data_IF_947915167254
#
_entry.id   IF_947915167254
#
_cell.length_a   1.000
_cell.length_b   1.000
_cell.length_c   1.000
_cell.angle_alpha   90.00
_cell.angle_beta   90.00
_cell.angle_gamma   90.00
#
_symmetry.space_group_name_H-M   'P 1'
#
loop_
_entity.id
_entity.type
_entity.pdbx_description
1 polymer ?
#
# COMPACT_ATOMS: atom_id res chain seq x y z
N UNK A 1 17.54 -62.20 63.57
CA UNK A 1 18.48 -61.67 63.39
C UNK A 1 18.44 -60.45 62.62
N UNK A 2 18.04 -59.39 63.10
CA UNK A 2 17.57 -58.36 62.53
C UNK A 2 18.59 -57.72 60.62
N UNK A 3 17.90 -57.07 59.94
CA UNK A 3 18.89 -56.50 59.18
C UNK A 3 17.66 -55.21 58.88
N UNK A 4 17.71 -54.06 59.25
CA UNK A 4 17.12 -52.68 59.01
C UNK A 4 18.23 -52.16 58.41
N UNK A 5 18.13 -51.78 56.99
CA UNK A 5 18.90 -50.77 56.15
C UNK A 5 18.23 -50.20 55.77
N UNK A 6 18.17 -48.68 56.77
CA UNK A 6 17.55 -47.33 56.04
C UNK A 6 17.91 -47.05 55.09
N UNK A 7 17.02 -46.07 53.96
CA UNK A 7 17.48 -45.34 53.22
C UNK A 7 17.42 -44.18 53.69
N UNK A 8 18.21 -43.39 53.60
CA UNK A 8 18.41 -41.93 53.74
C UNK A 8 17.34 -41.47 53.20
N UNK A 9 16.24 -40.53 53.51
CA UNK A 9 14.99 -39.45 53.23
C UNK A 9 16.15 -38.28 52.73
N UNK A 10 16.27 -37.84 51.24
CA UNK A 10 16.61 -36.44 51.10
C UNK A 10 15.43 -35.82 51.04
N UNK A 11 15.90 -34.51 51.86
CA UNK A 11 15.12 -33.56 52.40
C UNK A 11 15.22 -32.25 51.95
N UNK A 12 14.40 -32.24 50.16
CA UNK A 12 14.29 -31.45 49.37
C UNK A 12 13.49 -30.32 49.82
N UNK A 13 14.31 -29.74 51.10
CA UNK A 13 14.39 -28.28 51.50
C UNK A 13 13.57 -27.27 50.50
N UNK A 14 13.26 -26.87 49.75
CA UNK A 14 12.43 -25.30 48.94
C UNK A 14 12.92 -24.46 50.23
N UNK A 15 13.96 -23.59 50.26
CA UNK A 15 14.33 -22.89 50.88
C UNK A 15 13.11 -21.91 50.43
N UNK A 16 12.01 -21.74 50.96
CA UNK A 16 11.23 -20.71 50.47
C UNK A 16 11.54 -19.03 51.57
N UNK A 17 12.45 -18.33 50.98
CA UNK A 17 12.14 -16.70 51.66
C UNK A 17 10.99 -16.41 51.96
N UNK A 18 10.72 -16.28 53.26
CA UNK A 18 9.56 -15.80 53.43
C UNK A 18 9.49 -14.04 53.18
N UNK A 19 9.68 -13.43 51.88
CA UNK A 19 9.46 -11.93 51.89
C UNK A 19 7.91 -11.96 52.36
N UNK A 20 7.67 -11.49 53.24
CA UNK A 20 6.13 -10.69 53.47
C UNK A 20 5.82 -9.99 52.51
N UNK A 21 4.81 -10.44 51.31
CA UNK A 21 4.24 -10.39 50.36
C UNK A 21 3.80 -8.55 50.26
N UNK A 22 3.78 -8.28 51.15
CA UNK A 22 3.49 -6.82 51.12
C UNK A 22 4.77 -6.00 51.03
N UNK A 23 5.98 -5.96 51.56
CA UNK A 23 7.09 -5.42 51.19
C UNK A 23 7.27 -5.40 49.48
N UNK A 24 7.10 -6.52 49.02
CA UNK A 24 7.81 -7.17 47.19
C UNK A 24 6.35 -6.23 46.71
N UNK A 25 5.08 -6.10 47.44
CA UNK A 25 3.95 -5.69 46.11
C UNK A 25 4.25 -4.05 46.48
N UNK A 26 5.07 -3.50 47.26
CA UNK A 26 5.09 -1.89 47.87
C UNK A 26 6.19 -1.44 46.54
N UNK A 27 7.33 -2.44 47.31
CA UNK A 27 8.67 -2.50 45.84
C UNK A 27 8.59 -2.59 44.80
N UNK A 28 7.27 -3.67 44.32
CA UNK A 28 7.67 -3.50 42.81
C UNK A 28 6.14 -2.14 41.97
N UNK A 29 5.55 -2.08 43.09
CA UNK A 29 4.44 -0.61 42.90
C UNK A 29 5.38 0.65 42.57
N UNK A 30 6.66 0.97 43.33
CA UNK A 30 7.62 2.07 43.70
C UNK A 30 8.13 1.74 42.15
N UNK A 31 9.02 0.52 42.15
CA UNK A 31 9.28 0.17 40.68
C UNK A 31 9.10 0.86 39.80
N UNK A 32 7.52 0.21 39.33
CA UNK A 32 6.51 0.38 38.30
C UNK A 32 6.38 1.97 37.90
N UNK A 33 6.17 3.09 39.51
CA UNK A 33 6.24 4.33 39.40
C UNK A 33 7.63 4.72 39.03
N UNK A 34 8.75 4.51 39.26
CA UNK A 34 9.75 5.20 38.97
C UNK A 34 10.29 4.93 37.74
N UNK A 35 9.88 3.60 37.21
CA UNK A 35 10.01 3.25 35.96
C UNK A 35 9.38 4.24 35.12
N UNK A 36 7.88 3.89 35.56
CA UNK A 36 6.89 4.87 34.43
C UNK A 36 7.16 6.37 34.38
N UNK A 37 7.63 6.78 35.07
CA UNK A 37 8.14 8.01 35.41
C UNK A 37 9.42 8.65 34.56
N UNK A 38 10.03 7.46 34.75
CA UNK A 38 11.37 7.49 33.73
C UNK A 38 10.86 7.51 32.34
N UNK A 39 10.41 6.36 32.10
CA UNK A 39 9.94 6.63 30.44
C UNK A 39 8.80 7.81 30.03
N UNK A 40 8.30 8.60 31.02
CA UNK A 40 7.55 9.50 30.57
C UNK A 40 8.25 10.51 30.38
N UNK A 41 9.26 10.87 31.34
CA UNK A 41 10.43 11.87 31.13
C UNK A 41 11.13 11.63 30.04
N UNK A 42 11.82 10.83 29.53
CA UNK A 42 12.23 10.41 28.18
C UNK A 42 11.29 10.40 27.18
N UNK A 43 10.24 10.23 27.41
CA UNK A 43 9.20 10.18 25.73
C UNK A 43 8.54 11.74 26.06
N UNK A 44 9.03 12.33 26.93
CA UNK A 44 8.10 13.98 26.46
C UNK A 44 9.44 15.38 26.92
N UNK A 45 10.69 14.79 27.19
CA UNK A 45 10.97 15.97 27.66
C UNK A 45 12.57 15.63 26.84
N UNK A 46 13.14 14.45 26.54
CA UNK A 46 14.56 14.33 25.99
C UNK A 46 14.74 13.91 24.48
N UNK A 47 14.50 14.77 23.45
CA UNK A 47 14.77 14.51 22.14
C UNK A 47 14.32 12.87 21.20
N UNK A 48 12.81 13.07 21.40
CA UNK A 48 12.72 11.68 20.54
C UNK A 48 13.67 10.07 20.29
N UNK A 49 14.22 9.99 21.30
CA UNK A 49 15.33 8.42 21.42
C UNK A 49 14.16 7.38 21.62
N UNK A 50 13.35 7.30 22.23
CA UNK A 50 12.74 6.08 22.08
C UNK A 50 12.02 6.01 21.03
N UNK A 51 10.97 7.19 20.62
CA UNK A 51 10.70 7.83 19.58
C UNK A 51 11.75 6.84 17.97
N UNK A 52 12.67 7.40 18.22
CA UNK A 52 13.77 6.91 17.07
C UNK A 52 14.29 5.47 17.31
N UNK A 53 14.36 5.18 18.36
CA UNK A 53 14.25 3.56 18.61
C UNK A 53 12.81 2.91 17.50
N UNK A 54 11.74 3.76 17.84
CA UNK A 54 11.18 2.51 17.41
C UNK A 54 10.77 3.09 15.89
N UNK A 55 11.11 3.94 15.59
CA UNK A 55 11.25 4.53 14.24
C UNK A 55 12.28 3.49 13.56
N UNK A 56 13.61 3.07 13.92
CA UNK A 56 14.86 2.82 13.51
C UNK A 56 14.17 1.08 13.20
N UNK A 57 13.53 0.53 14.53
CA UNK A 57 12.92 -0.53 14.84
C UNK A 57 12.08 -0.73 13.53
N UNK A 58 11.00 0.09 12.98
CA UNK A 58 10.09 0.11 12.47
C UNK A 58 10.83 -0.31 10.83
N UNK A 59 11.92 0.72 10.85
CA UNK A 59 12.61 0.92 9.43
C UNK A 59 13.23 -0.87 9.15
N UNK A 60 13.86 -0.89 9.88
CA UNK A 60 14.23 -2.58 9.50
C UNK A 60 12.93 -3.58 9.41
N UNK A 61 12.30 -3.37 10.28
CA UNK A 61 10.30 -4.43 9.84
C UNK A 61 9.96 -3.59 8.43
N UNK A 62 10.35 -2.74 8.00
CA UNK A 62 9.42 -2.48 6.62
C UNK A 62 9.99 -3.41 5.28
N UNK A 63 10.91 -3.75 5.20
CA UNK A 63 10.69 -4.78 4.09
C UNK A 63 10.31 -6.62 4.20
N UNK A 64 10.12 -6.76 5.47
CA UNK A 64 9.70 -7.51 6.24
C UNK A 64 7.59 -7.73 6.11
N UNK A 65 7.41 -6.52 6.28
CA UNK A 65 5.76 -5.77 6.21
C UNK A 65 5.52 -6.06 4.85
N UNK A 66 5.99 -5.44 3.90
CA UNK A 66 6.05 -4.85 2.55
C UNK A 66 6.09 -6.66 1.99
N UNK A 67 6.95 -7.32 2.30
CA UNK A 67 6.52 -8.82 2.21
C UNK A 67 5.70 -10.03 2.71
N UNK A 68 5.53 -9.30 3.81
CA UNK A 68 3.75 -9.91 4.45
C UNK A 68 2.79 -9.54 3.81
N UNK A 69 2.42 -8.58 3.68
CA UNK A 69 1.22 -7.57 2.34
C UNK A 69 1.92 -8.23 1.33
N UNK A 70 2.95 -8.49 0.36
CA UNK A 70 2.92 -9.24 -1.37
C UNK A 70 2.21 -10.78 -0.77
N UNK A 71 2.82 -11.37 0.13
CA UNK A 71 2.67 -12.70 0.54
C UNK A 71 0.62 -12.97 0.19
N UNK A 72 0.04 -12.10 1.35
CA UNK A 72 -1.04 -11.72 1.53
C UNK A 72 -2.40 -11.83 -0.06
N UNK A 73 -1.28 -10.62 -0.43
CA UNK A 73 -1.69 -10.38 -1.63
C UNK A 73 -1.78 -11.47 -2.78
N UNK A 74 -0.80 -12.19 -2.86
CA UNK A 74 -0.20 -13.55 -3.75
C UNK A 74 -1.02 -14.98 -3.30
N UNK A 75 -1.25 -14.74 -1.90
CA UNK A 75 -1.92 -16.28 -1.84
C UNK A 75 -3.04 -17.01 -2.50
N UNK A 76 -4.23 -16.04 -2.68
CA UNK A 76 -4.93 -16.54 -3.96
C UNK A 76 -4.58 -17.35 -4.91
N UNK A 77 -3.86 -16.40 -5.27
CA UNK A 77 -3.14 -16.83 -7.10
C UNK A 77 -2.45 -18.14 -6.55
N UNK A 78 -1.40 -18.41 -5.32
CA UNK A 78 -0.48 -19.12 -4.99
C UNK A 78 -1.69 -20.08 -5.02
N UNK A 79 -2.90 -20.46 -4.17
CA UNK A 79 -3.93 -21.54 -3.73
C UNK A 79 -4.31 -22.00 -5.65
N UNK A 80 -4.21 -21.29 -6.17
CA UNK A 80 -5.14 -21.46 -7.93
C UNK A 80 -4.26 -22.58 -8.36
N UNK A 81 -3.10 -22.02 -8.40
CA UNK A 81 -1.93 -22.80 -8.62
C UNK A 81 -1.48 -23.97 -8.29
N UNK A 82 -1.39 -23.90 -6.98
CA UNK A 82 -1.53 -25.31 -5.97
C UNK A 82 -2.56 -26.16 -6.27
N UNK A 83 -3.62 -26.04 -6.35
CA UNK A 83 -5.06 -26.73 -6.67
C UNK A 83 -4.03 -27.74 -8.10
N UNK A 84 -4.02 -26.75 -9.75
CA UNK A 84 -3.81 -26.89 -10.29
C UNK A 84 -2.59 -27.99 -10.36
N UNK A 85 -1.19 -27.58 -10.06
CA UNK A 85 -0.04 -28.68 -9.94
C UNK A 85 -0.07 -29.68 -9.01
N UNK A 86 -1.39 -29.66 -7.99
CA UNK A 86 -1.44 -31.15 -7.05
C UNK A 86 -2.19 -32.10 -7.87
N UNK A 87 -3.12 -31.69 -8.82
CA UNK A 87 -3.66 -32.63 -10.48
C UNK A 87 -2.54 -33.57 -10.76
N UNK A 88 -1.65 -32.49 -11.28
CA UNK A 88 -0.52 -33.04 -12.33
C UNK A 88 0.76 -34.10 -11.14
N UNK A 89 0.19 -34.12 -10.07
CA UNK A 89 1.25 -34.76 -9.05
C UNK A 89 0.63 -35.87 -8.43
N UNK A 90 -0.75 -36.23 -8.84
CA UNK A 90 -1.98 -36.84 -8.25
C UNK A 90 -1.39 -38.58 -8.23
N UNK A 91 -0.71 -38.24 -9.51
CA UNK A 91 -0.02 -39.65 -9.76
C UNK A 91 1.46 -40.31 -8.87
N UNK A 92 1.95 -39.57 -8.01
CA UNK A 92 3.41 -39.66 -7.37
C UNK A 92 3.17 -40.69 -6.33
N UNK A 93 3.88 -41.44 -6.15
CA UNK A 93 4.35 -42.70 -4.98
C UNK A 93 4.17 -41.96 -3.70
N UNK A 94 5.21 -41.48 -3.80
CA UNK A 94 5.30 -40.29 -2.78
C UNK A 94 4.23 -38.95 -2.40
N UNK A 95 3.07 -39.13 -1.52
CA UNK A 95 2.30 -38.15 -1.23
C UNK A 95 3.00 -36.76 -0.57
N UNK A 96 3.66 -37.09 0.13
CA UNK A 96 4.42 -35.66 1.45
C UNK A 96 5.08 -35.17 0.21
N UNK A 97 6.04 -35.82 -0.74
CA UNK A 97 7.31 -35.18 -1.61
C UNK A 97 5.85 -34.24 -2.47
N UNK A 98 5.18 -34.94 -3.19
CA UNK A 98 4.56 -34.45 -4.51
C UNK A 98 3.75 -33.18 -3.54
N UNK A 99 3.23 -33.19 -2.28
CA UNK A 99 2.29 -31.73 -1.83
C UNK A 99 3.17 -30.64 -1.89
N UNK A 100 4.90 -30.98 -0.97
CA UNK A 100 5.97 -30.19 -0.59
C UNK A 100 5.78 -29.71 -2.02
N UNK A 101 6.40 -30.40 -3.61
CA UNK A 101 6.66 -29.94 -4.79
C UNK A 101 5.51 -28.96 -5.23
N UNK A 102 4.53 -29.34 -5.14
CA UNK A 102 3.43 -28.67 -5.51
C UNK A 102 3.28 -27.00 -4.87
N UNK A 103 3.22 -27.34 -3.81
CA UNK A 103 3.41 -25.83 -2.64
C UNK A 103 4.72 -24.93 -3.68
N UNK A 104 5.92 -25.79 -3.62
CA UNK A 104 6.60 -24.67 -3.45
C UNK A 104 6.82 -24.31 -5.38
N UNK A 105 6.25 -25.20 -6.66
CA UNK A 105 6.19 -24.60 -7.86
C UNK A 105 5.03 -23.64 -7.76
N UNK A 106 3.61 -23.69 -6.85
CA UNK A 106 2.83 -22.92 -7.24
C UNK A 106 3.45 -21.51 -6.29
N UNK A 107 4.11 -21.49 -5.53
CA UNK A 107 5.15 -20.16 -5.23
C UNK A 107 5.92 -19.42 -6.44
N UNK A 108 6.48 -20.11 -7.02
CA UNK A 108 7.82 -20.23 -8.07
C UNK A 108 6.23 -19.79 -9.39
N UNK A 109 5.29 -20.17 -9.55
CA UNK A 109 4.23 -19.60 -10.78
C UNK A 109 3.93 -17.76 -10.41
N UNK A 110 3.05 -17.91 -8.76
CA UNK A 110 2.96 -16.73 -8.14
C UNK A 110 4.01 -15.63 -8.46
N UNK A 111 4.82 -15.57 -7.88
CA UNK A 111 5.88 -14.96 -8.12
C UNK A 111 6.32 -14.69 -9.99
N UNK A 112 6.25 -15.54 -10.27
CA UNK A 112 6.26 -15.40 -11.86
C UNK A 112 5.78 -14.11 -12.46
N UNK A 113 4.23 -14.68 -11.90
CA UNK A 113 3.23 -13.79 -12.48
C UNK A 113 3.44 -12.48 -12.57
N UNK A 114 3.69 -12.28 -10.93
CA UNK A 114 3.60 -10.64 -10.17
C UNK A 114 5.38 -10.24 -10.91
N UNK A 115 6.26 -10.91 -11.02
CA UNK A 115 7.22 -9.81 -11.84
C UNK A 115 6.43 -9.43 -13.23
N UNK A 116 5.71 -10.32 -13.91
CA UNK A 116 5.83 -9.98 -14.98
C UNK A 116 5.12 -9.18 -15.23
N UNK A 117 4.19 -9.29 -13.68
CA UNK A 117 2.58 -8.01 -14.39
C UNK A 117 3.46 -6.47 -13.93
N UNK A 118 4.46 -6.55 -12.59
CA UNK A 118 5.40 -5.57 -12.46
C UNK A 118 6.19 -5.10 -13.77
N UNK A 119 7.09 -5.89 -14.65
CA UNK A 119 7.70 -5.56 -15.63
C UNK A 119 6.88 -5.07 -16.74
N UNK A 120 5.40 -5.67 -17.21
CA UNK A 120 4.75 -4.99 -17.96
C UNK A 120 3.96 -3.36 -17.79
N UNK A 121 3.72 -3.53 -16.17
CA UNK A 121 3.47 -1.99 -16.15
C UNK A 121 5.10 -1.21 -16.05
N UNK A 122 6.07 -1.40 -15.54
CA UNK A 122 7.52 -0.43 -15.82
C UNK A 122 7.40 -0.21 -17.33
N UNK A 123 7.40 -1.19 -18.13
CA UNK A 123 8.02 -1.34 -19.53
C UNK A 123 7.01 -0.30 -20.32
N UNK A 124 5.60 -0.50 -19.67
CA UNK A 124 4.80 0.86 -20.53
C UNK A 124 4.22 1.85 -19.63
N UNK A 125 4.33 1.87 -18.56
CA UNK A 125 4.10 3.46 -18.01
C UNK A 125 4.84 4.30 -18.22
N UNK A 126 6.33 3.79 -17.09
CA UNK A 126 7.18 4.57 -17.17
C UNK A 126 7.43 5.57 -18.38
N UNK A 127 7.67 5.06 -19.80
CA UNK A 127 7.80 5.74 -20.78
C UNK A 127 6.76 6.80 -21.01
N UNK A 128 5.28 6.08 -20.66
CA UNK A 128 4.64 7.01 -21.46
C UNK A 128 4.26 8.19 -20.44
N UNK A 129 4.81 7.72 -18.93
CA UNK A 129 4.29 8.71 -17.92
C UNK A 129 5.95 9.91 -18.50
N UNK A 130 6.81 9.64 -18.71
CA UNK A 130 7.89 10.82 -18.81
C UNK A 130 7.53 11.38 -20.49
N UNK A 131 6.71 10.50 -21.04
CA UNK A 131 6.18 11.41 -22.85
C UNK A 131 4.85 12.48 -22.50
N UNK A 132 4.09 12.92 -21.47
CA UNK A 132 3.01 12.98 -21.13
C UNK A 132 3.70 14.38 -20.15
N UNK A 133 4.51 13.86 -19.43
CA UNK A 133 5.87 14.94 -18.46
C UNK A 133 6.18 15.79 -19.93
N UNK A 134 6.52 15.50 -20.39
CA UNK A 134 7.51 16.26 -21.74
C UNK A 134 6.33 17.29 -22.46
N UNK A 135 5.53 16.41 -23.32
CA UNK A 135 4.06 17.24 -23.71
C UNK A 135 3.23 18.46 -22.45
N UNK A 136 3.41 18.10 -21.11
CA UNK A 136 2.90 19.08 -20.09
C UNK A 136 3.73 20.24 -20.34
N UNK A 137 5.14 19.65 -20.26
CA UNK A 137 5.69 21.31 -20.09
C UNK A 137 5.89 21.67 -21.40
N UNK A 138 5.87 21.15 -22.86
CA UNK A 138 5.88 21.82 -23.80
C UNK A 138 4.61 22.95 -23.88
N UNK A 139 3.38 22.10 -23.37
CA UNK A 139 1.70 22.80 -23.56
C UNK A 139 1.55 23.98 -22.68
N UNK A 140 2.66 23.94 -21.12
CA UNK A 140 2.27 24.91 -20.50
C UNK A 140 2.51 26.45 -21.19
N UNK A 141 3.46 27.00 -21.91
CA UNK A 141 3.55 28.05 -22.30
C UNK A 141 2.16 28.56 -23.47
N UNK A 142 2.14 27.62 -24.14
CA UNK A 142 0.83 27.63 -25.06
C UNK A 142 -0.53 27.82 -24.30
N UNK A 143 -0.94 27.43 -23.37
CA UNK A 143 -1.92 26.69 -22.69
C UNK A 143 -1.91 28.38 -21.90
N UNK A 144 -0.85 28.91 -21.15
CA UNK A 144 -0.91 30.37 -20.55
C UNK A 144 -1.84 31.35 -21.60
N UNK A 145 -0.74 31.34 -22.36
CA UNK A 145 -0.76 32.66 -23.91
C UNK A 145 -2.60 32.03 -23.82
N UNK A 146 -3.04 31.55 -24.33
CA UNK A 146 -4.25 31.40 -24.75
C UNK A 146 -5.19 31.70 -23.24
N UNK A 147 -5.16 31.08 -22.27
CA UNK A 147 -5.54 31.83 -20.74
C UNK A 147 -5.80 33.45 -20.62
N UNK A 148 -4.67 33.80 -21.03
CA UNK A 148 -3.94 35.40 -20.92
C UNK A 148 -4.41 36.33 -22.09
N UNK A 149 -4.60 35.83 -23.35
CA UNK A 149 -5.42 36.41 -24.26
C UNK A 149 -6.65 36.07 -23.79
N UNK A 150 -7.53 35.17 -23.38
CA UNK A 150 -8.89 35.27 -23.71
C UNK A 150 -9.15 36.47 -22.00
N UNK A 151 -8.02 36.47 -21.01
CA UNK A 151 -8.44 37.42 -20.27
C UNK A 151 -8.39 39.22 -20.53
N UNK A 152 -7.35 39.25 -21.43
CA UNK A 152 -6.86 40.02 -22.13
C UNK A 152 -8.17 40.68 -23.12
N UNK A 153 -9.13 39.56 -23.57
CA UNK A 153 -9.75 40.18 -24.39
C UNK A 153 -11.27 40.09 -24.19
N UNK A 154 -11.34 39.42 -22.57
CA UNK A 154 -12.34 40.30 -21.72
C UNK A 154 -12.30 41.46 -20.84
N UNK A 155 -11.39 42.03 -20.78
CA UNK A 155 -10.77 42.61 -19.88
C UNK A 155 -10.66 43.99 -20.69
N UNK A 156 -11.09 44.42 -21.72
CA UNK A 156 -9.98 45.48 -23.11
C UNK A 156 -12.08 46.34 -22.65
N UNK A 157 -11.23 47.53 -22.51
CA UNK A 157 -12.34 48.61 -22.15
C UNK A 157 -13.18 48.51 -20.56
N UNK A 158 -11.95 47.90 -19.77
CA UNK A 158 -12.61 48.03 -18.46
C UNK A 158 -11.54 48.31 -17.36
N UNK A 159 -11.67 49.17 -16.65
CA UNK A 159 -10.33 49.68 -15.39
C UNK A 159 -9.33 48.45 -15.32
N UNK A 160 -9.87 47.55 -15.47
CA UNK A 160 -8.33 46.32 -15.29
C UNK A 160 -7.68 45.98 -16.20
N UNK A 161 -7.50 46.64 -17.19
CA UNK A 161 -7.13 46.44 -19.00
C UNK A 161 -5.37 46.11 -18.31
N UNK A 162 -4.83 47.71 -17.77
CA UNK A 162 -3.44 47.83 -17.81
C UNK A 162 -2.74 46.88 -16.45
N UNK A 163 -3.82 46.47 -15.90
CA UNK A 163 -3.46 45.73 -14.37
C UNK A 163 -3.39 43.90 -14.97
N UNK A 164 -4.42 43.95 -15.84
CA UNK A 164 -4.52 41.66 -16.23
C UNK A 164 -3.39 41.83 -17.30
N UNK A 165 -3.16 43.05 -18.19
CA UNK A 165 -1.82 43.11 -19.08
C UNK A 165 -0.31 42.97 -18.50
N UNK A 166 -0.27 44.04 -17.50
CA UNK A 166 1.25 43.88 -17.01
C UNK A 166 1.43 42.59 -15.80
N UNK A 167 0.32 41.75 -15.35
CA UNK A 167 0.20 41.07 -14.56
C UNK A 167 0.15 39.56 -15.27
N UNK A 168 -0.27 39.46 -16.80
CA UNK A 168 0.18 38.98 -18.02
C UNK A 168 1.86 38.77 -18.30
N UNK A 169 2.55 39.71 -18.50
CA UNK A 169 3.55 39.66 -18.98
C UNK A 169 4.61 39.47 -18.02
N UNK A 170 4.43 39.64 -16.73
CA UNK A 170 4.97 39.46 -15.53
C UNK A 170 5.28 37.72 -15.18
N UNK A 171 3.94 37.60 -15.20
CA UNK A 171 3.43 35.82 -15.04
C UNK A 171 4.29 35.43 -16.39
N UNK A 172 4.34 35.38 -17.44
CA UNK A 172 4.84 34.88 -18.43
C UNK A 172 6.14 34.39 -18.03
N UNK A 173 7.01 35.70 -17.76
CA UNK A 173 8.78 35.62 -17.79
C UNK A 173 8.49 34.74 -16.85
N UNK A 174 8.22 34.35 -15.61
CA UNK A 174 8.09 33.92 -14.26
C UNK A 174 7.60 32.56 -14.70
N UNK A 175 6.93 31.75 -15.61
CA UNK A 175 6.45 30.91 -15.78
C UNK A 175 7.59 30.21 -16.82
N UNK A 176 8.05 31.05 -17.71
CA UNK A 176 8.87 30.40 -18.87
C UNK A 176 10.14 30.34 -18.12
N UNK A 177 10.42 31.39 -16.80
CA UNK A 177 11.85 30.77 -15.67
C UNK A 177 11.68 29.59 -15.61
N UNK A 178 10.26 29.29 -15.09
CA UNK A 178 10.21 28.03 -13.65
C UNK A 178 10.19 26.86 -14.74
N UNK A 179 9.63 27.15 -15.93
CA UNK A 179 9.75 25.92 -17.51
C UNK A 179 11.41 25.46 -17.42
N UNK A 180 11.57 26.56 -17.93
CA UNK A 180 13.66 26.59 -18.56
C UNK A 180 14.22 26.15 -17.08
N UNK A 181 13.94 26.39 -15.73
CA UNK A 181 14.17 25.90 -14.45
C UNK A 181 13.88 24.58 -14.03
N UNK A 182 13.32 24.12 -14.36
CA UNK A 182 13.09 23.05 -14.40
C UNK A 182 13.39 21.77 -15.25
N UNK A 183 13.25 21.98 -16.76
CA UNK A 183 13.10 21.27 -17.58
C UNK A 183 14.30 21.83 -18.53
N UNK A 184 15.15 22.84 -18.50
CA UNK A 184 16.41 23.05 -18.86
C UNK A 184 16.18 23.55 -20.62
N UNK A 185 16.40 24.61 -20.86
CA UNK A 185 16.96 24.82 -22.57
C UNK A 185 18.43 24.49 -22.38
N UNK A 186 18.55 23.48 -23.07
CA UNK A 186 19.76 22.45 -23.41
C UNK A 186 21.13 23.39 -23.87
N UNK A 187 21.29 24.47 -23.47
CA UNK A 187 22.29 26.05 -23.95
C UNK A 187 22.55 26.76 -22.78
N UNK A 188 23.53 26.48 -21.94
CA UNK A 188 24.32 27.22 -21.09
C UNK A 188 23.61 27.09 -19.76
N UNK A 189 25.04 26.75 -18.74
CA UNK A 189 25.30 27.27 -17.92
C UNK A 189 24.66 26.32 -16.09
N UNK A 190 25.65 25.50 -16.30
CA UNK A 190 26.14 24.70 -15.11
C UNK A 190 24.87 24.41 -13.64
N UNK A 191 24.34 25.89 -13.29
CA UNK A 191 23.47 26.06 -12.24
C UNK A 191 22.25 25.84 -12.01
N UNK A 192 21.46 25.38 -12.98
CA UNK A 192 20.04 24.34 -13.31
C UNK A 192 20.35 22.97 -12.78
N UNK A 193 21.49 22.40 -14.05
CA UNK A 193 22.06 21.01 -13.22
C UNK A 193 21.76 20.61 -12.16
N UNK A 194 22.32 21.49 -10.92
CA UNK A 194 22.23 21.34 -9.40
C UNK A 194 21.05 20.67 -8.91
N UNK A 195 19.66 21.80 -9.16
CA UNK A 195 18.02 21.68 -8.39
C UNK A 195 17.68 20.50 -9.45
N UNK A 196 17.30 20.18 -10.83
CA UNK A 196 16.79 19.83 -11.24
C UNK A 196 17.59 18.22 -10.91
N UNK A 197 19.38 17.81 -11.59
CA UNK A 197 20.13 16.48 -11.09
C UNK A 197 19.65 16.40 -8.89
N UNK A 198 19.20 17.25 -8.10
CA UNK A 198 18.84 17.11 -7.05
C UNK A 198 17.49 16.57 -6.47
N UNK A 199 16.50 16.98 -7.83
CA UNK A 199 15.05 16.32 -7.64
C UNK A 199 15.06 14.94 -8.32
N UNK A 200 15.80 14.87 -9.41
CA UNK A 200 15.87 13.47 -10.18
C UNK A 200 16.63 12.42 -9.31
N UNK A 201 18.02 13.01 -8.72
CA UNK A 201 18.57 12.34 -7.57
C UNK A 201 17.66 11.98 -6.60
N UNK A 202 16.27 12.84 -6.04
CA UNK A 202 15.73 12.36 -4.87
C UNK A 202 15.19 11.44 -4.97
N UNK A 203 14.20 11.47 -6.78
CA UNK A 203 13.11 10.83 -7.26
C UNK A 203 13.86 9.48 -7.62
N UNK A 204 15.45 9.17 -7.78
CA UNK A 204 15.97 8.06 -7.92
C UNK A 204 16.25 7.07 -6.93
N UNK A 205 16.89 8.08 -6.05
CA UNK A 205 16.83 7.34 -4.37
C UNK A 205 15.84 7.14 -3.89
N UNK A 206 14.67 7.13 -4.28
CA UNK A 206 13.72 6.98 -3.14
C UNK A 206 12.73 5.64 -4.37
N UNK A 207 12.97 5.56 -6.20
CA UNK A 207 13.07 4.30 -6.51
C UNK A 207 13.81 3.31 -5.95
N UNK A 208 15.08 3.61 -6.00
CA UNK A 208 15.76 2.39 -5.75
C UNK A 208 15.97 2.33 -4.12
N UNK A 209 15.37 2.83 -3.18
CA UNK A 209 15.17 2.66 -1.74
C UNK A 209 13.84 1.66 -2.20
N UNK A 210 12.73 2.38 -3.05
CA UNK A 210 11.79 1.13 -3.55
C UNK A 210 11.79 0.07 -3.74
N UNK A 211 12.37 -0.24 -4.67
CA UNK A 211 13.31 -1.37 -5.19
C UNK A 211 13.77 -2.39 -4.41
N UNK A 212 14.74 -2.06 -3.49
CA UNK A 212 15.11 -2.33 -2.55
C UNK A 212 14.57 -3.34 -1.51
N UNK A 213 13.61 -2.23 -0.53
CA UNK A 213 12.89 -2.89 0.16
C UNK A 213 11.73 -3.95 -0.75
N UNK A 214 11.22 -3.71 -2.25
CA UNK A 214 10.79 -4.37 -3.00
C UNK A 214 11.30 -6.02 -3.20
N UNK A 215 12.42 -6.16 -3.82
CA UNK A 215 13.46 -7.07 -3.68
C UNK A 215 13.46 -8.14 -2.19
N UNK A 216 14.05 -7.15 -1.20
CA UNK A 216 14.20 -7.93 0.23
C UNK A 216 12.24 -8.48 0.57
N UNK A 217 11.39 -7.35 0.57
CA UNK A 217 10.11 -7.97 0.76
C UNK A 217 9.79 -9.24 0.12
N UNK A 218 9.96 -9.40 -1.54
CA UNK A 218 9.82 -10.44 -2.38
C UNK A 218 10.70 -11.72 -2.00
N UNK A 219 11.71 -11.60 -1.39
CA UNK A 219 11.90 -12.87 -1.01
C UNK A 219 11.38 -13.29 0.68
N UNK A 220 11.04 -12.09 1.41
CA UNK A 220 10.14 -12.64 2.56
C UNK A 220 8.89 -13.04 2.41
N UNK A 221 8.49 -12.46 0.67
CA UNK A 221 7.20 -13.15 0.17
C UNK A 221 7.02 -14.32 0.32
N UNK A 222 8.40 -14.71 -0.66
CA UNK A 222 8.27 -16.24 -0.62
C UNK A 222 8.42 -17.43 0.21
N UNK A 223 9.32 -16.78 1.25
CA UNK A 223 9.03 -17.50 2.14
C UNK A 223 8.35 -17.74 3.60
N UNK A 224 7.29 -16.71 3.51
CA UNK A 224 5.97 -16.39 3.89
C UNK A 224 5.21 -17.67 3.66
N UNK A 225 4.94 -17.44 1.56
CA UNK A 225 4.05 -18.44 0.94
C UNK A 225 4.62 -19.65 1.37
N UNK A 226 6.08 -20.04 1.36
CA UNK A 226 6.43 -21.73 0.80
C UNK A 226 6.30 -21.99 1.83
N UNK A 227 6.51 -21.64 3.82
CA UNK A 227 6.06 -22.00 4.77
C UNK A 227 4.74 -21.39 5.67
N UNK A 228 3.36 -20.90 4.69
CA UNK A 228 2.39 -20.37 5.38
C UNK A 228 1.91 -21.54 6.13
N UNK A 229 1.93 -22.97 5.80
CA UNK A 229 1.05 -23.88 6.89
C UNK A 229 1.98 -23.82 7.88
N UNK A 230 2.90 -23.52 7.83
CA UNK A 230 4.19 -24.29 9.52
C UNK A 230 4.22 -22.96 10.05
N UNK A 231 4.24 -21.67 9.39
CA UNK A 231 3.64 -20.76 10.43
C UNK A 231 2.70 -20.26 10.81
N UNK A 232 1.27 -20.87 10.50
CA UNK A 232 -0.13 -20.55 10.86
C UNK A 232 0.40 -21.78 12.13
N UNK A 233 0.38 -22.93 12.06
CA UNK A 233 0.59 -23.77 12.84
C UNK A 233 1.71 -23.32 13.95
N UNK A 234 2.68 -22.84 13.90
CA UNK A 234 3.35 -22.09 14.93
C UNK A 234 2.76 -20.60 15.54
N UNK A 235 1.68 -19.68 15.55
CA UNK A 235 1.13 -19.12 15.70
C UNK A 235 -0.17 -19.91 16.20
N UNK A 236 -0.80 -20.74 16.10
CA UNK A 236 -1.80 -21.25 16.93
C UNK A 236 -1.02 -21.87 18.03
N UNK A 237 0.09 -22.59 17.50
CA UNK A 237 0.57 -23.17 18.92
C UNK A 237 0.60 -22.27 20.19
N UNK A 238 1.71 -21.13 19.96
CA UNK A 238 2.03 -19.90 20.52
C UNK A 238 0.45 -18.92 21.47
N UNK A 239 -0.46 -19.33 20.59
CA UNK A 239 -1.75 -18.81 21.41
C UNK A 239 -2.32 -19.77 22.08
N UNK A 240 -2.42 -21.06 21.85
CA UNK A 240 -2.56 -22.13 23.27
C UNK A 240 -1.30 -22.77 24.15
N UNK A 241 -0.24 -22.06 23.74
CA UNK A 241 0.99 -21.79 25.24
C UNK A 241 0.64 -20.95 25.73
N UNK A 242 0.03 -19.64 25.69
CA UNK A 242 -0.03 -18.45 26.25
C UNK A 242 -1.29 -18.23 26.86
N UNK A 243 -2.58 -18.81 26.63
CA UNK A 243 -3.67 -18.78 27.24
C UNK A 243 -4.45 -19.49 27.49
N UNK A 244 -5.28 -19.69 28.30
CA UNK A 244 -6.28 -21.22 28.67
C UNK A 244 -7.12 -21.83 27.56
N UNK A 245 -7.38 -22.47 27.46
CA UNK A 245 -8.13 -23.38 25.83
C UNK A 245 -9.40 -22.12 25.68
N UNK A 246 -10.23 -21.86 26.41
CA UNK A 246 -11.06 -21.16 26.24
C UNK A 246 -11.32 -20.14 25.90
N UNK A 247 -9.99 -19.40 26.13
CA UNK A 247 -9.63 -18.16 25.57
C UNK A 247 -8.69 -18.35 24.58
N UNK A 248 -8.17 -19.17 24.05
CA UNK A 248 -7.62 -19.55 22.60
C UNK A 248 -8.33 -19.68 21.83
N UNK A 249 -9.60 -21.08 22.14
CA UNK A 249 -10.12 -20.81 21.49
C UNK A 249 -10.92 -20.00 20.78
N UNK A 250 -11.59 -19.04 20.83
CA UNK A 250 -12.13 -17.82 20.99
C UNK A 250 -11.11 -16.34 19.93
N UNK A 251 -10.01 -16.54 20.33
CA UNK A 251 -8.62 -15.52 19.73
C UNK A 251 -8.71 -16.37 17.98
N UNK A 252 -8.68 -17.71 18.10
CA UNK A 252 -8.69 -17.88 17.22
C UNK A 252 -9.87 -18.20 16.01
N UNK A 253 -10.83 -18.35 16.60
CA UNK A 253 -12.24 -17.72 16.03
C UNK A 253 -12.43 -16.55 15.83
N UNK A 254 -11.62 -15.52 16.39
CA UNK A 254 -11.59 -14.25 15.94
C UNK A 254 -10.82 -13.94 14.38
N UNK A 255 -9.58 -14.45 14.58
CA UNK A 255 -8.42 -14.85 13.99
C UNK A 255 -8.93 -15.23 12.41
N UNK A 256 -9.47 -16.25 12.73
CA UNK A 256 -10.31 -16.97 11.04
C UNK A 256 -11.08 -16.03 10.58
N UNK A 257 -12.21 -15.43 11.38
CA UNK A 257 -12.94 -14.54 11.07
C UNK A 257 -12.06 -13.17 10.28
N UNK A 258 -11.29 -12.72 11.15
CA UNK A 258 -10.31 -11.38 10.54
C UNK A 258 -9.79 -11.95 9.16
N UNK A 259 -9.11 -13.11 9.11
CA UNK A 259 -8.60 -13.40 7.87
C UNK A 259 -9.88 -13.68 6.73
N UNK A 260 -10.83 -14.25 7.04
CA UNK A 260 -11.75 -14.50 6.24
C UNK A 260 -12.54 -12.59 5.56
N UNK A 261 -12.65 -11.81 6.20
CA UNK A 261 -12.69 -10.44 6.20
C UNK A 261 -11.73 -9.96 5.16
N UNK A 262 -10.96 -9.77 5.38
CA UNK A 262 -9.31 -9.47 4.86
C UNK A 262 -9.50 -10.00 3.66
N UNK A 263 -9.43 -11.68 3.28
CA UNK A 263 -9.09 -12.08 2.19
C UNK A 263 -10.63 -11.74 0.86
N UNK A 264 -11.98 -11.79 1.79
CA UNK A 264 -12.88 -11.66 0.92
C UNK A 264 -12.75 -10.01 0.31
N UNK A 265 -12.21 -9.11 0.94
CA UNK A 265 -12.21 -7.96 0.61
C UNK A 265 -11.49 -7.53 0.12
N UNK A 266 -10.18 -7.98 0.18
CA UNK A 266 -8.84 -7.68 -0.75
C UNK A 266 -9.21 -8.73 -2.06
N UNK A 267 -9.49 -9.47 -1.78
CA UNK A 267 -9.75 -10.33 -3.18
C UNK A 267 -10.68 -9.83 -3.84
N UNK A 268 -11.36 -9.60 -3.83
CA UNK A 268 -12.96 -8.73 -4.30
C UNK A 268 -12.34 -7.44 -4.74
N UNK A 269 -11.67 -6.39 -4.03
CA UNK A 269 -11.23 -4.99 -4.86
C UNK A 269 -9.78 -5.23 -5.92
N UNK A 270 -8.75 -6.42 -5.69
CA UNK A 270 -8.27 -6.60 -6.32
C UNK A 270 -9.17 -7.38 -8.15
N UNK A 271 -10.08 -7.81 -7.74
CA UNK A 271 -10.76 -8.29 -8.95
C UNK A 271 -11.40 -6.99 -9.65
N UNK A 272 -11.88 -6.22 -8.63
CA UNK A 272 -12.94 -5.16 -9.14
C UNK A 272 -11.95 -4.41 -9.82
N UNK A 273 -11.07 -4.15 -9.46
CA UNK A 273 -9.39 -3.28 -10.23
C UNK A 273 -9.01 -3.35 -11.40
N UNK A 274 -9.22 -4.89 -11.85
CA UNK A 274 -8.41 -5.41 -12.81
C UNK A 274 -9.82 -5.05 -13.75
N UNK A 275 -10.72 -5.77 -13.30
CA UNK A 275 -11.86 -5.39 -14.41
C UNK A 275 -12.03 -3.81 -15.16
N UNK A 276 -12.31 -2.66 -13.53
CA UNK A 276 -12.29 -1.52 -14.30
C UNK A 276 -11.42 -1.05 -15.29
N UNK A 277 -9.69 -1.33 -15.13
CA UNK A 277 -8.57 -1.42 -15.46
C UNK A 277 -8.84 -1.44 -17.42
N UNK A 278 -9.41 -3.18 -17.37
CA UNK A 278 -9.82 -3.40 -18.72
C UNK A 278 -10.77 -2.61 -19.33
N UNK A 279 -12.13 -2.52 -18.49
CA UNK A 279 -12.94 -1.88 -18.59
C UNK A 279 -12.70 -0.32 -19.81
N UNK A 280 -11.51 0.57 -18.29
CA UNK A 280 -11.21 1.96 -18.60
C UNK A 280 -10.60 1.95 -20.09
N UNK A 281 -8.94 0.81 -20.29
CA UNK A 281 -8.23 0.22 -21.62
C UNK A 281 -9.70 0.36 -22.67
N UNK A 282 -10.24 -0.68 -22.80
CA UNK A 282 -11.23 -0.55 -23.74
C UNK A 282 -12.08 0.73 -24.13
N UNK A 283 -12.51 1.18 -23.47
CA UNK A 283 -13.65 2.16 -23.73
C UNK A 283 -12.56 3.07 -23.94
N UNK A 284 -11.38 3.40 -23.68
CA UNK A 284 -10.47 4.93 -23.87
C UNK A 284 -10.42 4.53 -25.30
N UNK A 285 -9.66 3.50 -25.43
CA UNK A 285 -9.29 3.15 -26.87
C UNK A 285 -10.64 2.81 -28.25
N UNK A 286 -11.78 2.60 -27.68
CA UNK A 286 -12.78 3.30 -28.45
C UNK A 286 -12.75 4.47 -28.64
N UNK A 287 -12.75 5.22 -28.21
CA UNK A 287 -12.87 7.19 -28.01
C UNK A 287 -11.67 7.44 -28.45
N UNK A 288 -10.61 6.78 -28.49
CA UNK A 288 -9.18 7.15 -29.25
C UNK A 288 -8.45 8.04 -28.51
N UNK A 289 -8.84 8.33 -26.85
CA UNK A 289 -8.50 8.60 -26.05
C UNK A 289 -6.45 8.37 -25.96
N UNK A 290 -6.21 9.52 -26.19
CA UNK A 290 -4.42 9.32 -25.69
C UNK A 290 -3.88 8.43 -24.56
N UNK A 291 -2.63 7.62 -24.81
CA UNK A 291 -2.22 7.55 -23.86
C UNK A 291 -3.58 6.31 -22.81
N UNK A 292 -4.04 5.32 -23.58
CA UNK A 292 -5.35 4.64 -23.58
C UNK A 292 -4.23 3.62 -22.22
N UNK A 293 -3.28 2.76 -22.54
CA UNK A 293 -2.51 1.98 -21.84
C UNK A 293 -2.76 2.35 -20.35
N UNK A 294 -1.80 3.87 -20.10
CA UNK A 294 -1.64 4.63 -19.04
C UNK A 294 -2.47 5.15 -18.51
N UNK A 295 -3.23 5.89 -18.77
CA UNK A 295 -4.89 5.68 -18.24
C UNK A 295 -5.51 4.83 -17.69
N UNK A 296 -5.39 4.00 -18.29
CA UNK A 296 -6.20 2.34 -17.70
C UNK A 296 -5.79 1.96 -16.59
N UNK A 297 -4.24 1.60 -16.47
CA UNK A 297 -3.31 1.24 -15.70
C UNK A 297 -3.68 2.35 -14.51
N UNK A 298 -3.28 3.08 -14.32
CA UNK A 298 -3.93 4.33 -13.24
C UNK A 298 -5.04 4.51 -12.96
N UNK A 299 -5.91 4.59 -13.22
CA UNK A 299 -7.36 3.74 -13.11
C UNK A 299 -7.70 2.73 -11.99
N UNK A 300 -6.93 1.79 -13.23
CA UNK A 300 -7.12 0.77 -12.47
C UNK A 300 -6.60 0.05 -11.11
N UNK A 301 -5.27 0.37 -11.13
CA UNK A 301 -4.47 0.85 -9.53
C UNK A 301 -4.94 1.87 -8.44
N UNK A 302 -5.29 2.84 -8.64
CA UNK A 302 -6.06 3.57 -8.08
C UNK A 302 -7.22 2.54 -7.40
N UNK A 303 -8.10 2.24 -8.07
CA UNK A 303 -9.26 1.81 -7.75
C UNK A 303 -9.06 0.65 -6.87
N UNK A 304 -7.98 0.27 -6.83
CA UNK A 304 -7.94 -0.62 -5.30
C UNK A 304 -8.48 -0.01 -3.84
N UNK A 305 -8.14 1.50 -3.95
CA UNK A 305 -8.39 2.13 -2.73
C UNK A 305 -9.97 2.92 -2.85
N UNK A 306 -10.47 2.17 -2.16
CA UNK A 306 -12.43 2.28 -1.71
C UNK A 306 -12.71 4.09 -1.98
N UNK A 307 -13.70 4.83 -2.65
CA UNK A 307 -14.27 5.98 -2.77
C UNK A 307 -12.83 6.79 -3.22
N UNK A 308 -11.66 6.52 -2.91
CA UNK A 308 -10.74 7.68 -3.15
C UNK A 308 -9.85 7.48 -4.89
N UNK A 309 -9.92 6.18 -4.89
CA UNK A 309 -8.90 5.57 -6.14
C UNK A 309 -9.70 6.08 -7.59
N UNK A 310 -11.03 6.17 -7.34
CA UNK A 310 -11.20 6.89 -8.41
C UNK A 310 -11.33 8.45 -9.01
N UNK A 311 -11.29 9.10 -7.82
CA UNK A 311 -10.78 10.67 -8.30
C UNK A 311 -9.37 10.56 -8.44
N UNK A 312 -8.30 9.97 -7.69
CA UNK A 312 -6.93 9.77 -7.76
C UNK A 312 -6.66 9.39 -8.61
N UNK A 313 -7.16 8.54 -9.40
CA UNK A 313 -6.69 8.58 -10.79
C UNK A 313 -7.58 9.01 -12.00
N UNK A 314 -8.44 9.76 -11.72
CA UNK A 314 -9.49 10.21 -12.63
C UNK A 314 -8.73 11.87 -13.11
N UNK A 315 -8.08 12.17 -11.65
CA UNK A 315 -7.88 13.80 -12.00
C UNK A 315 -6.36 13.86 -12.89
N UNK A 316 -5.07 13.42 -12.72
CA UNK A 316 -4.57 13.31 -13.40
C UNK A 316 -4.54 12.79 -14.79
N UNK A 317 -5.51 12.03 -15.22
CA UNK A 317 -5.72 11.59 -16.46
C UNK A 317 -6.62 12.44 -17.05
N UNK A 318 -7.59 13.26 -16.37
CA UNK A 318 -7.91 13.93 -17.27
C UNK A 318 -6.84 15.34 -17.53
N UNK A 319 -6.39 15.82 -16.83
CA UNK A 319 -5.44 16.59 -17.15
C UNK A 319 -5.07 16.16 -18.39
N UNK A 320 -4.04 14.72 -18.69
CA UNK A 320 -3.33 14.42 -19.66
C UNK A 320 -4.44 14.28 -21.03
N UNK A 321 -5.06 14.39 -20.54
CA UNK A 321 -6.56 14.16 -21.76
C UNK A 321 -6.65 15.43 -22.68
N UNK A 322 -6.85 16.80 -21.48
CA UNK A 322 -6.98 18.21 -21.87
C UNK A 322 -5.84 18.63 -22.17
N UNK A 323 -4.88 18.22 -21.58
CA UNK A 323 -3.67 18.91 -22.98
C UNK A 323 -3.09 18.16 -24.30
N UNK A 324 -4.29 17.41 -24.88
CA UNK A 324 -4.40 16.66 -25.80
C UNK A 324 -5.54 17.46 -26.57
N UNK A 325 -6.55 17.55 -25.99
CA UNK A 325 -7.53 18.27 -26.67
C UNK A 325 -8.85 18.22 -25.65
N UNK A 326 -9.18 19.43 -25.37
CA UNK A 326 -10.40 19.70 -24.56
C UNK A 326 -11.01 18.70 -24.71
N UNK A 327 -11.61 18.80 -25.73
CA UNK A 327 -13.01 17.74 -26.37
C UNK A 327 -12.25 15.91 -26.03
N UNK A 328 -11.40 16.09 -25.66
CA UNK A 328 -11.03 14.32 -25.32
C UNK A 328 -11.04 14.40 -23.91
N UNK A 329 -11.15 15.40 -23.34
CA UNK A 329 -10.85 15.46 -22.07
C UNK A 329 -12.65 15.59 -21.48
N UNK A 330 -13.16 16.51 -22.11
CA UNK A 330 -14.92 16.02 -21.57
C UNK A 330 -15.14 14.57 -21.94
N UNK A 331 -14.93 14.00 -23.27
CA UNK A 331 -15.14 12.38 -23.46
C UNK A 331 -14.72 11.21 -22.54
N UNK A 332 -13.34 11.84 -21.51
CA UNK A 332 -12.93 10.91 -20.52
C UNK A 332 -13.87 11.40 -19.21
N UNK A 333 -13.69 12.59 -19.13
CA UNK A 333 -15.02 12.78 -17.67
C UNK A 333 -16.35 11.98 -17.78
N UNK A 334 -17.11 12.30 -18.73
CA UNK A 334 -18.20 11.90 -19.35
C UNK A 334 -17.79 10.16 -19.02
N UNK A 335 -17.42 9.37 -19.80
CA UNK A 335 -16.60 8.08 -19.98
C UNK A 335 -16.41 7.47 -18.38
N UNK A 336 -15.30 8.68 -17.79
CA UNK A 336 -15.18 7.73 -16.51
C UNK A 336 -16.03 8.20 -15.28
N UNK A 337 -17.16 8.68 -15.19
CA UNK A 337 -18.23 9.41 -14.89
C UNK A 337 -19.48 7.90 -14.91
N UNK A 338 -19.28 7.35 -16.26
CA UNK A 338 -20.30 6.38 -16.40
C UNK A 338 -19.33 5.04 -16.08
N UNK A 339 -17.92 4.83 -16.14
CA UNK A 339 -17.59 3.60 -15.41
C UNK A 339 -17.46 3.48 -13.99
N UNK A 340 -17.41 4.36 -13.23
CA UNK A 340 -17.60 5.14 -11.93
C UNK A 340 -19.32 4.61 -11.45
N UNK A 341 -19.93 4.76 -12.38
CA UNK A 341 -21.79 4.57 -11.73
C UNK A 341 -21.53 3.04 -12.19
N UNK A 342 -21.10 2.81 -12.64
CA UNK A 342 -20.91 0.74 -13.52
C UNK A 342 -20.46 0.47 -12.47
N UNK A 343 -19.28 0.83 -11.80
CA UNK A 343 -18.73 -0.04 -10.61
C UNK A 343 -19.16 0.06 -9.33
N UNK A 344 -20.25 1.10 -8.90
CA UNK A 344 -20.54 1.81 -7.47
C UNK A 344 -21.43 1.21 -7.41
N UNK A 345 -22.75 0.82 -8.53
CA UNK A 345 -24.31 0.63 -8.75
C UNK A 345 -24.48 -1.26 -8.99
N UNK A 346 -23.23 -1.89 -9.99
CA UNK A 346 -23.35 -3.01 -10.88
C UNK A 346 -22.24 -4.31 -10.22
N UNK A 347 -20.95 -3.47 -10.08
CA UNK A 347 -19.49 -4.29 -10.06
C UNK A 347 -19.18 -4.43 -8.79
N UNK A 348 -19.49 -3.15 -7.92
CA UNK A 348 -19.14 -2.89 -6.38
C UNK A 348 -20.12 -3.93 -5.61
N UNK A 349 -21.44 -4.25 -6.05
CA UNK A 349 -21.89 -5.19 -4.82
C UNK A 349 -22.04 -6.37 -5.45
N UNK A 350 -21.19 -6.79 -6.65
CA UNK A 350 -21.66 -8.29 -7.39
C UNK A 350 -20.10 -8.90 -6.75
N UNK A 351 -19.56 -7.89 -6.39
CA UNK A 351 -18.20 -8.73 -6.68
C UNK A 351 -17.74 -8.68 -4.75
N UNK A 352 -17.66 -7.43 -3.98
CA UNK A 352 -17.74 -7.07 -3.16
C UNK A 352 -19.05 -7.89 -2.02
N UNK A 353 -20.06 -7.48 -2.20
CA UNK A 353 -21.11 -8.49 -1.66
C UNK A 353 -21.01 -7.19 -0.61
N UNK A 354 -21.69 -8.25 0.64
CA UNK A 354 -22.04 -7.51 1.82
C UNK A 354 -20.74 -7.95 2.79
N UNK A 355 -19.49 -7.79 2.19
CA UNK A 355 -18.33 -8.53 3.04
C UNK A 355 -18.00 -7.67 4.06
N UNK A 356 -18.01 -6.54 4.36
CA UNK A 356 -17.93 -5.79 5.44
C UNK A 356 -18.86 -5.48 6.60
N UNK A 357 -20.06 -5.37 5.84
CA UNK A 357 -21.40 -4.78 6.42
C UNK A 357 -21.38 -3.79 7.58
N UNK A 358 -20.36 -2.98 6.56
CA UNK A 358 -20.84 -1.35 7.59
C UNK A 358 -21.11 -0.32 6.52
N UNK A 359 -21.57 0.61 7.06
CA UNK A 359 -22.49 1.74 6.23
C UNK A 359 -21.18 2.82 5.91
N UNK A 360 -21.53 2.98 4.82
CA UNK A 360 -20.54 4.17 3.98
C UNK A 360 -19.90 5.08 4.46
N UNK A 361 -20.45 5.47 5.57
CA UNK A 361 -19.65 6.69 6.57
C UNK A 361 -18.13 5.80 7.00
N UNK A 362 -18.90 4.84 7.49
CA UNK A 362 -17.50 3.90 8.53
C UNK A 362 -16.86 3.63 7.60
N UNK A 363 -17.07 3.02 6.55
CA UNK A 363 -15.96 3.04 5.18
C UNK A 363 -14.79 4.07 5.07
N UNK A 364 -15.43 4.72 4.78
CA UNK A 364 -15.25 6.85 4.79
C UNK A 364 -14.03 6.99 6.03
N UNK A 365 -14.73 6.73 7.15
CA UNK A 365 -14.06 7.14 8.20
C UNK A 365 -12.31 6.51 8.18
N UNK A 366 -12.84 4.77 8.35
CA UNK A 366 -11.75 3.95 8.12
C UNK A 366 -10.88 4.58 7.25
N UNK A 367 -11.28 4.44 5.96
CA UNK A 367 -9.85 5.33 5.01
C UNK A 367 -8.97 5.94 5.48
N UNK A 368 -9.89 7.49 6.06
CA UNK A 368 -9.22 8.70 6.32
C UNK A 368 -7.93 8.51 7.63
N UNK A 369 -9.00 7.58 8.62
CA UNK A 369 -8.16 7.64 10.18
C UNK A 369 -6.79 6.47 9.47
N UNK A 370 -6.99 5.36 9.16
CA UNK A 370 -5.92 4.19 8.70
C UNK A 370 -5.09 4.70 7.68
N UNK A 371 -5.68 5.42 6.78
CA UNK A 371 -5.03 6.22 5.85
C UNK A 371 -3.75 6.97 6.11
N UNK A 372 -4.67 7.89 7.26
CA UNK A 372 -3.44 8.79 7.91
C UNK A 372 -2.58 8.44 8.75
N UNK A 373 -2.68 7.02 9.42
CA UNK A 373 -1.49 6.08 10.23
C UNK A 373 -0.68 5.30 9.05
N UNK A 374 -1.57 4.96 8.82
CA UNK A 374 -0.44 3.68 7.50
C UNK A 374 -0.12 4.58 5.79
N UNK A 375 -0.74 5.06 5.43
CA UNK A 375 -0.61 6.16 4.28
C UNK A 375 -1.35 4.90 3.28
N UNK A 376 -1.05 4.69 2.30
CA UNK A 376 -1.09 3.78 1.20
C UNK A 376 -2.09 2.56 1.92
N UNK A 377 -1.33 1.69 2.65
CA UNK A 377 -1.36 0.25 3.03
C UNK A 377 -2.60 0.29 4.31
N UNK A 378 -2.44 1.79 4.95
CA UNK A 378 -3.85 2.13 5.88
C UNK A 378 -5.25 2.45 5.05
N UNK A 379 -5.43 3.00 3.49
CA UNK A 379 -6.47 3.31 3.15
C UNK A 379 -7.02 1.75 2.63
N UNK A 380 -6.29 1.17 1.89
CA UNK A 380 -6.77 -0.59 1.61
C UNK A 380 -7.06 -1.50 2.35
N UNK A 381 -6.20 -1.35 3.30
CA UNK A 381 -6.28 -2.35 4.34
C UNK A 381 -7.08 -1.93 5.66
N UNK A 382 -7.62 -0.67 6.02
CA UNK A 382 -8.28 0.41 6.80
C UNK A 382 -9.60 -0.40 7.09
N UNK A 383 -10.21 -0.91 6.03
CA UNK A 383 -11.19 -0.78 6.02
C UNK A 383 -11.74 -2.71 6.87
N UNK A 384 -11.30 -3.49 6.04
CA UNK A 384 -11.61 -5.06 6.53
C UNK A 384 -11.16 -4.64 8.05
N UNK A 385 -9.91 -4.20 8.36
CA UNK A 385 -9.78 -4.09 9.97
C UNK A 385 -10.91 -3.34 10.57
N UNK A 386 -11.27 -2.16 10.20
CA UNK A 386 -12.73 -1.71 10.56
C UNK A 386 -13.44 -2.50 11.17
N UNK A 387 -14.17 -3.51 10.10
CA UNK A 387 -15.02 -4.00 9.75
C UNK A 387 -15.14 -5.17 10.60
N UNK A 388 -13.58 -5.77 11.27
CA UNK A 388 -13.29 -6.65 12.10
C UNK A 388 -13.31 -6.35 13.57
N UNK A 389 -13.01 -5.23 13.80
CA UNK A 389 -13.50 -4.52 15.13
C UNK A 389 -15.26 -4.52 16.26
#
# INVERSE_FOLDING_TARGET
MDNNTGKPTVNNGKRRFPMKNEYAKIGLMLFIVVAGSILFYFSFFKDHTLFGFFKSIWSCLMPFTVGAVLAYLLKPICIVFEKWTARWFSNMKNRNGAKKLSQNLSVFFAVIIFLAFMYVIFATVIPQVIDSIKVLVEAIPDAYSDVMDWLVGISKGTVFEDTVTQFSDDTLKNVQKIVTQLFGDGTSDGMITDKVISGVTVGVKGVLAFLKNLLIGLVACVYILAQRKKLAAQGKMIIYSVFKKKWADRIMEEICYVDKMFSGFINGKIIDSIIIGIITFIVTTIFKIPYAMLISVIVGVTNVIPFFGPWIGAVPCALIAFMVSPVKCLYFIIMIIAIQQFDGNILGPKILGNTTGLSSFWVLFSIIFFGGLFGFAGMVGGVPFFAAI
#
